data_IF_977198704322
#
_entry.id   IF_977198704322
#
_cell.length_a   1.000
_cell.length_b   1.000
_cell.length_c   1.000
_cell.angle_alpha   90.00
_cell.angle_beta   90.00
_cell.angle_gamma   90.00
#
_symmetry.space_group_name_H-M   'P 1'
#
loop_
_entity.id
_entity.type
_entity.pdbx_description
1 polymer ?
#
# COMPACT_ATOMS: atom_id res chain seq x y z
N UNK A 1 -26.36 13.67 -4.95
CA UNK A 1 -25.42 13.44 -5.35
C UNK A 1 -25.56 12.20 -5.13
N UNK A 2 -25.28 10.67 -5.62
CA UNK A 2 -25.59 9.41 -5.09
C UNK A 2 -23.82 8.72 -4.75
N UNK A 3 -23.72 8.41 -3.33
CA UNK A 3 -22.72 7.99 -2.96
C UNK A 3 -21.75 6.61 -3.79
N UNK A 4 -20.66 7.39 -4.58
CA UNK A 4 -20.49 6.61 -5.49
C UNK A 4 -19.74 5.44 -4.57
N UNK A 5 -19.93 3.81 -4.30
CA UNK A 5 -19.87 3.14 -4.01
C UNK A 5 -18.38 2.20 -3.99
N UNK A 6 -17.83 2.76 -3.05
CA UNK A 6 -16.58 2.16 -3.02
C UNK A 6 -16.54 0.54 -3.45
N UNK A 7 -15.71 0.50 -4.37
CA UNK A 7 -15.93 -0.78 -5.25
C UNK A 7 -14.81 -2.05 -4.23
N UNK A 8 -15.35 -3.24 -4.06
CA UNK A 8 -15.09 -4.59 -3.42
C UNK A 8 -15.25 -5.71 -4.16
N UNK A 9 -13.98 -6.20 -3.91
CA UNK A 9 -13.64 -7.46 -4.27
C UNK A 9 -13.44 -8.79 -3.36
N UNK A 10 -13.85 -9.89 -3.27
CA UNK A 10 -12.91 -10.96 -2.64
C UNK A 10 -13.03 -12.09 -3.43
N UNK A 11 -12.50 -13.21 -3.01
CA UNK A 11 -12.70 -14.54 -4.36
C UNK A 11 -11.43 -15.60 -2.96
N UNK A 12 -11.54 -17.04 -3.05
CA UNK A 12 -10.85 -17.74 -2.77
C UNK A 12 -9.53 -18.06 -3.55
N UNK A 13 -9.36 -18.23 -4.84
CA UNK A 13 -8.68 -18.48 -5.68
C UNK A 13 -7.53 -17.02 -6.30
N UNK A 14 -6.29 -17.15 -6.88
CA UNK A 14 -5.90 -16.09 -7.15
C UNK A 14 -6.45 -15.69 -8.31
N UNK A 15 -6.74 -14.31 -8.93
CA UNK A 15 -7.32 -13.41 -9.88
C UNK A 15 -7.23 -12.28 -10.51
N UNK A 16 -6.99 -11.99 -12.12
CA UNK A 16 -6.86 -10.58 -11.97
C UNK A 16 -8.16 -9.50 -11.43
N UNK A 17 -7.66 -8.63 -11.12
CA UNK A 17 -9.41 -7.91 -10.32
C UNK A 17 -8.94 -6.48 -11.00
N UNK A 18 -10.08 -5.94 -12.16
CA UNK A 18 -10.22 -4.25 -12.38
C UNK A 18 -10.49 -3.36 -11.23
N UNK A 19 -9.36 -2.31 -11.68
CA UNK A 19 -9.64 -1.42 -10.31
C UNK A 19 -10.68 0.00 -11.30
N UNK A 20 -11.65 0.44 -10.34
CA UNK A 20 -12.47 1.13 -11.16
C UNK A 20 -11.82 2.68 -10.81
N UNK A 21 -11.57 3.51 -12.46
CA UNK A 21 -11.58 4.51 -11.73
C UNK A 21 -12.16 5.51 -12.02
N UNK A 22 -12.16 6.32 -10.88
CA UNK A 22 -13.29 8.04 -11.08
C UNK A 22 -12.84 8.60 -12.26
N UNK A 23 -13.34 9.27 -13.23
CA UNK A 23 -13.53 9.91 -14.60
C UNK A 23 -12.65 11.11 -13.63
N UNK A 24 -11.72 11.56 -14.60
CA UNK A 24 -10.80 12.83 -13.93
C UNK A 24 -9.55 12.37 -12.79
N UNK A 25 -9.93 11.02 -12.40
CA UNK A 25 -8.74 11.15 -11.41
C UNK A 25 -7.51 10.02 -12.07
N UNK A 26 -6.63 11.01 -11.99
CA UNK A 26 -5.23 11.42 -12.71
C UNK A 26 -4.10 10.54 -11.60
N UNK A 27 -4.17 10.26 -10.19
CA UNK A 27 -3.43 10.06 -9.33
C UNK A 27 -3.37 8.36 -9.09
N UNK A 28 -2.37 7.56 -8.40
CA UNK A 28 -2.75 6.05 -7.57
C UNK A 28 -4.33 5.96 -7.02
N UNK A 29 -4.20 4.81 -7.16
CA UNK A 29 -5.62 4.52 -6.54
C UNK A 29 -5.00 3.92 -5.29
N UNK A 30 -6.23 4.11 -4.20
CA UNK A 30 -5.56 3.47 -2.61
C UNK A 30 -6.51 2.04 -2.70
N UNK A 31 -5.66 1.22 -2.11
CA UNK A 31 -6.32 0.01 -2.29
C UNK A 31 -6.20 -0.80 -1.02
N UNK A 32 -7.32 -1.20 -0.35
CA UNK A 32 -7.01 -2.26 0.78
C UNK A 32 -7.28 -3.70 0.51
N UNK A 33 -6.57 -4.66 0.96
CA UNK A 33 -6.24 -5.98 0.62
C UNK A 33 -5.89 -6.60 2.42
N UNK A 34 -7.48 -7.31 2.15
CA UNK A 34 -7.28 -8.27 3.69
C UNK A 34 -6.77 -9.99 2.51
N UNK A 35 -5.73 -10.45 3.31
CA UNK A 35 -5.99 -11.78 3.03
C UNK A 35 -6.24 -12.58 4.59
N UNK A 36 -5.92 -13.48 4.21
CA UNK A 36 -6.81 -14.93 5.30
C UNK A 36 -5.67 -15.71 6.21
N UNK A 37 -6.36 -16.31 7.15
CA UNK A 37 -5.77 -16.25 8.49
C UNK A 37 -4.20 -17.42 8.32
N UNK A 38 -4.56 -18.45 7.52
CA UNK A 38 -3.49 -19.42 7.16
C UNK A 38 -2.85 -18.89 5.73
N UNK A 39 -3.19 -18.26 5.01
CA UNK A 39 -2.83 -17.56 3.63
C UNK A 39 -2.14 -16.42 3.42
N UNK A 40 -1.06 -16.96 2.15
CA UNK A 40 -0.20 -15.95 2.04
C UNK A 40 -0.77 -15.76 0.29
N UNK A 41 -0.73 -14.12 0.18
CA UNK A 41 -1.13 -13.46 -1.34
C UNK A 41 0.16 -12.62 -1.18
N UNK A 42 0.40 -12.61 -2.76
CA UNK A 42 0.84 -12.01 -3.50
C UNK A 42 0.34 -10.83 -4.29
N UNK A 43 -0.07 -9.28 -4.09
CA UNK A 43 -0.62 -8.49 -5.03
C UNK A 43 0.35 -7.76 -6.07
N UNK A 44 0.34 -7.91 -6.89
CA UNK A 44 1.17 -6.92 -8.27
C UNK A 44 0.16 -5.97 -8.83
N UNK A 45 0.58 -5.16 -9.19
CA UNK A 45 -0.12 -4.13 -10.72
C UNK A 45 0.51 -4.58 -11.97
N UNK A 46 -0.76 -4.63 -12.67
CA UNK A 46 -0.90 -4.59 -13.83
C UNK A 46 -1.73 -4.31 -14.49
N UNK A 47 -1.70 -3.79 -15.86
CA UNK A 47 -2.03 -3.14 -16.94
C UNK A 47 -2.60 -3.95 -17.57
N UNK A 48 -3.66 -3.70 -18.54
CA UNK A 48 -4.20 -4.97 -19.21
C UNK A 48 -5.02 -4.15 -20.08
N UNK A 49 -4.75 -4.08 -21.47
CA UNK A 49 -6.01 -3.48 -22.87
C UNK A 49 -6.51 -5.12 -23.74
N UNK A 50 -6.68 -4.63 -24.64
CA UNK A 50 -7.49 -5.61 -25.67
C UNK A 50 -6.14 -6.15 -26.05
N UNK A 51 -5.13 -5.21 -26.39
CA UNK A 51 -3.85 -6.10 -27.07
C UNK A 51 -3.00 -6.03 -26.79
N UNK A 52 -2.66 -5.74 -25.20
CA UNK A 52 -1.10 -5.24 -24.36
C UNK A 52 -1.69 -6.14 -23.00
N UNK A 53 -0.93 -6.47 -22.23
CA UNK A 53 -0.72 -6.71 -21.04
C UNK A 53 0.52 -6.57 -20.52
N UNK A 54 0.98 -5.85 -19.09
CA UNK A 54 2.04 -5.56 -18.56
C UNK A 54 1.83 -5.89 -17.31
N UNK A 55 3.05 -6.33 -16.67
CA UNK A 55 3.41 -6.86 -15.34
C UNK A 55 4.50 -5.41 -14.82
N UNK A 56 3.47 -5.45 -13.79
CA UNK A 56 4.27 -4.68 -12.81
C UNK A 56 4.87 -5.11 -11.05
N UNK A 57 5.34 -4.13 -10.79
CA UNK A 57 6.04 -5.20 -9.67
C UNK A 57 5.04 -5.08 -8.04
N UNK A 58 5.71 -6.05 -7.22
CA UNK A 58 5.09 -6.56 -6.40
C UNK A 58 3.85 -4.88 -5.66
N UNK A 59 2.90 -5.15 -5.39
CA UNK A 59 2.51 -4.07 -4.13
C UNK A 59 2.55 -4.45 -2.73
N UNK A 60 1.97 -5.71 -2.59
CA UNK A 60 1.90 -6.05 -1.22
C UNK A 60 2.37 -7.59 -1.51
N UNK A 61 2.90 -8.35 -0.14
CA UNK A 61 3.06 -9.25 0.46
C UNK A 61 1.84 -9.44 1.17
N UNK A 62 0.80 -10.48 1.46
CA UNK A 62 -0.28 -10.44 2.63
C UNK A 62 -0.10 -11.93 3.10
N UNK A 63 0.13 -11.77 4.70
CA UNK A 63 0.14 -13.00 5.28
C UNK A 63 -0.78 -12.86 6.38
N UNK A 64 -1.77 -13.93 6.80
CA UNK A 64 -2.54 -13.51 7.76
C UNK A 64 -3.94 -12.82 7.28
N UNK A 65 -5.17 -11.70 8.61
CA UNK A 65 -5.90 -11.70 8.20
C UNK A 65 -5.91 -10.54 8.08
N UNK A 66 -4.55 -9.44 8.58
CA UNK A 66 -4.87 -8.40 8.76
C UNK A 66 -5.12 -7.34 7.38
N UNK A 67 -5.66 -6.04 7.46
CA UNK A 67 -5.78 -5.50 6.48
C UNK A 67 -4.33 -4.81 6.20
N UNK A 68 -3.93 -4.71 4.95
CA UNK A 68 -2.87 -4.14 4.45
C UNK A 68 -2.84 -2.72 3.47
N UNK A 69 -3.05 -1.49 3.49
CA UNK A 69 -2.90 -0.56 2.15
C UNK A 69 -1.98 -0.16 1.49
N UNK A 70 -2.18 0.22 0.19
CA UNK A 70 -1.22 0.16 -1.11
C UNK A 70 -1.89 0.91 -1.91
N UNK A 71 -0.81 1.83 -2.85
CA UNK A 71 -0.86 2.45 -3.51
C UNK A 71 -0.98 1.60 -5.10
N UNK A 72 -1.97 1.70 -5.92
CA UNK A 72 -1.60 1.04 -7.08
C UNK A 72 -1.53 2.25 -8.20
N UNK A 73 -0.28 2.35 -8.68
CA UNK A 73 0.50 3.17 -9.73
C UNK A 73 -0.87 3.38 -10.86
N UNK A 74 -0.72 5.33 -11.24
CA UNK A 74 -1.63 5.31 -12.42
C UNK A 74 -1.67 4.78 -13.75
N UNK A 75 -0.46 4.30 -13.70
CA UNK A 75 -0.55 3.63 -14.88
C UNK A 75 -0.58 1.91 -15.30
N UNK A 76 -1.48 1.82 -13.93
CA UNK A 76 -2.08 0.06 -13.83
C UNK A 76 -3.89 0.24 -13.94
N UNK A 77 -4.31 -0.46 -14.26
CA UNK A 77 -5.56 -0.43 -14.41
C UNK A 77 -6.25 -1.97 -13.77
N UNK A 78 -5.12 -2.92 -13.34
CA UNK A 78 -5.71 -4.32 -12.36
C UNK A 78 -4.60 -4.14 -11.07
N UNK A 79 -4.86 -4.99 -10.34
CA UNK A 79 -4.05 -6.11 -9.80
C UNK A 79 -4.47 -7.45 -9.88
N UNK A 80 -3.16 -8.12 -9.94
CA UNK A 80 -2.86 -9.41 -10.02
C UNK A 80 -2.68 -10.38 -8.51
N UNK A 81 -3.54 -10.78 -7.75
CA UNK A 81 -3.62 -11.54 -6.98
C UNK A 81 -3.32 -12.74 -6.91
N UNK A 82 -1.73 -13.70 -6.56
CA UNK A 82 -1.48 -14.75 -6.22
C UNK A 82 -1.46 -15.39 -5.28
N UNK A 83 -2.11 -16.77 -5.24
CA UNK A 83 -1.52 -17.45 -3.60
C UNK A 83 -0.26 -17.78 -3.49
N UNK A 84 0.57 -17.24 -2.42
CA UNK A 84 1.63 -17.97 -2.03
C UNK A 84 2.01 -19.13 -1.53
N UNK A 85 1.75 -20.77 -2.24
CA UNK A 85 2.42 -21.72 -1.17
C UNK A 85 4.21 -22.08 -0.87
N UNK A 86 4.21 -21.39 0.73
CA UNK A 86 5.25 -22.31 1.10
C UNK A 86 6.14 -23.40 0.12
N UNK A 87 5.34 -24.85 0.01
CA UNK A 87 6.06 -25.98 -1.38
C UNK A 87 4.57 -26.22 -1.86
N UNK A 88 5.08 -26.81 -2.58
CA UNK A 88 3.97 -27.88 -3.77
C UNK A 88 3.07 -28.49 -2.81
N UNK A 89 4.18 -28.81 -2.16
CA UNK A 89 3.06 -30.25 -0.88
C UNK A 89 2.39 -29.58 0.26
N UNK A 90 2.58 -28.21 0.61
CA UNK A 90 1.89 -27.40 1.88
C UNK A 90 0.59 -27.60 1.38
N UNK A 91 -0.23 -28.12 2.55
CA UNK A 91 -1.67 -28.16 2.48
C UNK A 91 -1.92 -26.60 3.18
N UNK A 92 -1.98 -25.48 2.50
CA UNK A 92 -2.37 -24.13 2.90
C UNK A 92 -3.71 -24.29 3.02
N UNK A 93 -4.65 -23.59 3.83
CA UNK A 93 -5.91 -23.42 4.42
C UNK A 93 -6.84 -23.09 3.32
N UNK A 94 -8.05 -23.35 2.99
CA UNK A 94 -9.06 -22.44 2.35
C UNK A 94 -9.17 -20.93 2.86
N UNK A 95 -8.74 -19.29 2.45
CA UNK A 95 -9.35 -18.77 3.26
C UNK A 95 -9.53 -17.97 1.76
N UNK A 96 -10.48 -16.93 2.35
CA UNK A 96 -11.06 -15.83 1.15
C UNK A 96 -10.25 -14.50 1.55
N UNK A 97 -9.82 -14.05 0.41
CA UNK A 97 -9.16 -12.75 0.55
C UNK A 97 -10.23 -12.03 -0.26
N UNK A 98 -9.98 -10.27 0.52
CA UNK A 98 -10.88 -9.59 0.58
C UNK A 98 -9.81 -8.06 -0.52
N UNK A 99 -10.65 -7.27 -1.44
CA UNK A 99 -9.81 -6.22 -2.16
C UNK A 99 -10.86 -5.15 -1.61
N UNK A 100 -11.02 -3.71 -1.50
CA UNK A 100 -11.67 -2.79 -1.91
C UNK A 100 -10.88 -1.34 -2.33
N UNK A 101 -11.30 -0.27 -2.83
CA UNK A 101 -11.16 1.05 -3.19
C UNK A 101 -11.38 1.47 -1.64
N UNK A 102 -10.86 2.46 -1.28
CA UNK A 102 -10.15 3.21 -0.16
C UNK A 102 -10.55 4.69 -1.04
N UNK A 103 -10.82 5.85 -0.18
CA UNK A 103 -10.52 7.22 0.01
C UNK A 103 -9.36 7.99 0.88
N UNK A 104 -8.68 9.16 0.41
CA UNK A 104 -7.82 9.61 1.17
C UNK A 104 -8.34 9.44 3.06
N UNK A 105 -9.83 10.09 3.10
CA UNK A 105 -10.34 10.09 4.58
C UNK A 105 -10.62 8.68 5.14
N UNK A 106 -10.04 7.38 4.48
CA UNK A 106 -9.79 6.45 4.98
C UNK A 106 -8.48 5.89 5.55
N UNK A 107 -7.35 6.89 5.51
CA UNK A 107 -5.74 7.05 5.21
C UNK A 107 -6.15 7.77 7.02
N UNK A 108 -5.22 7.01 8.08
CA UNK A 108 -4.69 8.49 8.96
C UNK A 108 -3.70 8.99 7.98
N UNK A 109 -4.17 10.21 8.84
CA UNK A 109 -3.28 11.82 8.61
C UNK A 109 -1.96 11.98 9.58
N UNK A 110 -0.91 12.62 8.67
CA UNK A 110 0.23 12.97 9.60
C UNK A 110 -0.11 14.34 9.92
N UNK A 111 -0.90 14.92 11.29
CA UNK A 111 -0.98 16.55 11.52
C UNK A 111 0.34 16.83 12.56
N UNK A 112 0.40 15.99 13.65
CA UNK A 112 1.50 16.81 14.45
C UNK A 112 2.73 15.28 14.16
N UNK A 113 2.08 14.52 15.28
CA UNK A 113 2.88 12.88 15.34
C UNK A 113 1.95 11.91 15.55
N UNK A 114 2.59 10.80 14.66
CA UNK A 114 2.03 9.86 14.46
C UNK A 114 2.62 8.16 14.99
N UNK A 115 2.40 7.74 15.14
CA UNK A 115 2.48 6.39 16.02
C UNK A 115 2.18 5.02 15.17
N UNK A 116 2.95 4.33 14.79
CA UNK A 116 2.00 2.72 14.70
C UNK A 116 3.01 1.48 14.45
N UNK A 117 2.49 0.45 14.15
CA UNK A 117 3.06 -0.79 14.57
C UNK A 117 2.95 -1.24 12.73
N UNK A 118 4.22 -1.26 11.93
CA UNK A 118 4.20 -2.27 11.31
C UNK A 118 3.45 -1.44 10.13
N UNK A 119 4.10 -2.10 8.91
CA UNK A 119 4.03 -1.48 7.65
C UNK A 119 2.39 -0.48 7.72
N UNK A 120 2.53 0.44 6.84
CA UNK A 120 1.26 1.39 6.65
C UNK A 120 1.64 2.18 5.45
N UNK A 121 0.05 2.83 5.28
CA UNK A 121 0.16 3.65 4.18
C UNK A 121 -0.53 4.82 5.25
N UNK A 122 -0.08 6.46 4.77
CA UNK A 122 -0.44 7.25 5.73
C UNK A 122 -0.60 8.79 4.50
N UNK A 123 -1.54 9.40 4.78
CA UNK A 123 -1.94 10.59 4.01
C UNK A 123 -0.91 11.90 4.78
N UNK A 124 -0.31 12.82 3.72
CA UNK A 124 0.43 13.69 4.37
C UNK A 124 -0.56 14.86 3.36
N UNK A 125 -0.64 16.03 4.56
CA UNK A 125 -1.17 17.36 3.42
C UNK A 125 -0.12 18.50 3.23
N UNK A 126 0.08 18.64 2.58
CA UNK A 126 1.32 20.10 2.41
C UNK A 126 2.86 19.69 1.88
N UNK A 127 3.34 20.52 2.38
CA UNK A 127 4.97 20.43 2.48
C UNK A 127 5.42 20.59 3.86
N UNK A 128 6.46 19.55 4.50
CA UNK A 128 6.92 20.29 5.81
C UNK A 128 8.37 19.24 6.10
N UNK A 129 9.27 19.30 7.12
CA UNK A 129 10.44 18.57 7.43
C UNK A 129 9.20 17.61 8.32
N UNK A 130 9.76 16.03 8.14
CA UNK A 130 9.09 15.26 9.01
C UNK A 130 10.31 14.10 9.86
N UNK A 131 10.11 14.43 10.82
CA UNK A 131 10.88 13.34 11.34
C UNK A 131 10.64 11.97 11.59
N UNK A 132 11.72 10.94 11.71
CA UNK A 132 10.94 9.72 11.59
C UNK A 132 12.19 9.06 12.54
N UNK A 133 11.50 7.90 13.53
CA UNK A 133 12.04 6.69 14.34
C UNK A 133 11.72 5.69 14.25
N UNK A 134 12.21 4.88 13.95
CA UNK A 134 12.25 3.23 13.84
C UNK A 134 12.59 2.51 15.17
N UNK A 135 11.78 1.95 15.54
CA UNK A 135 11.25 1.26 16.64
C UNK A 135 11.25 0.01 16.77
N UNK A 136 11.88 -1.12 18.01
CA UNK A 136 11.95 -2.34 17.86
C UNK A 136 12.88 -3.01 17.57
N UNK A 137 12.96 -4.18 17.40
CA UNK A 137 13.94 -5.17 17.12
C UNK A 137 14.63 -5.00 15.83
N UNK A 138 13.91 -4.44 14.70
CA UNK A 138 13.96 -4.30 13.30
C UNK A 138 14.89 -2.88 13.40
N UNK A 139 16.18 -2.63 13.72
CA UNK A 139 17.13 -1.08 13.36
C UNK A 139 16.51 -0.82 11.78
N UNK A 140 15.88 -0.87 11.11
CA UNK A 140 15.44 -0.98 9.90
C UNK A 140 14.10 -0.61 9.61
N UNK A 141 13.79 0.86 8.59
CA UNK A 141 12.46 0.94 7.75
C UNK A 141 12.74 1.97 6.94
N UNK A 142 12.00 1.63 6.21
CA UNK A 142 11.72 2.73 4.68
C UNK A 142 10.70 3.88 5.04
N UNK A 143 11.01 4.68 4.47
CA UNK A 143 9.89 5.74 4.62
C UNK A 143 10.23 5.82 3.14
N UNK A 144 8.65 5.70 2.11
CA UNK A 144 8.38 6.02 0.32
C UNK A 144 7.84 7.31 0.48
N UNK A 145 7.47 8.37 -0.28
CA UNK A 145 6.31 9.08 -0.57
C UNK A 145 6.10 9.35 -2.76
N UNK A 146 4.82 9.13 -2.41
CA UNK A 146 3.89 9.38 -3.68
C UNK A 146 3.61 10.75 -3.88
N UNK A 147 3.62 11.22 -4.58
CA UNK A 147 2.74 12.43 -4.94
C UNK A 147 1.27 11.73 -5.28
N UNK A 148 0.53 12.81 -4.57
CA UNK A 148 -1.23 12.64 -4.64
C UNK A 148 -1.84 12.67 -6.57
N UNK A 149 -1.03 13.51 -7.25
CA UNK A 149 -1.03 13.93 -8.34
C UNK A 149 -0.41 12.78 -9.65
N UNK A 150 -0.09 11.62 -8.74
CA UNK A 150 0.76 10.65 -9.32
C UNK A 150 2.36 10.90 -9.57
N UNK A 151 3.67 9.75 -10.12
CA UNK A 151 4.54 9.78 -10.19
C UNK A 151 5.35 8.64 -9.55
N UNK A 152 6.71 8.46 -9.88
CA UNK A 152 7.19 7.42 -9.22
C UNK A 152 7.18 7.72 -7.75
N UNK A 153 7.31 6.53 -6.80
CA UNK A 153 7.55 6.91 -5.25
C UNK A 153 8.91 6.67 -4.83
N UNK A 154 9.08 7.42 -4.59
CA UNK A 154 11.02 8.17 -3.90
C UNK A 154 11.15 7.24 -2.72
N UNK A 155 11.89 6.83 -2.22
CA UNK A 155 12.30 6.49 -0.73
C UNK A 155 13.58 7.77 0.17
N UNK A 156 12.79 8.33 0.74
CA UNK A 156 13.18 9.47 1.77
C UNK A 156 14.42 9.18 2.50
N UNK A 157 14.13 8.06 3.50
CA UNK A 157 14.85 7.08 4.18
C UNK A 157 16.42 6.86 3.36
N UNK A 158 17.14 6.75 4.12
CA UNK A 158 18.78 5.62 4.16
C UNK A 158 18.47 4.52 4.41
N UNK A 159 19.05 3.28 4.21
CA UNK A 159 19.44 2.28 4.82
C UNK A 159 20.01 2.80 5.65
N UNK A 160 19.96 2.00 7.10
CA UNK A 160 20.40 2.01 8.27
C UNK A 160 20.62 3.29 9.05
N UNK A 161 19.37 3.98 9.09
CA UNK A 161 19.05 5.34 9.77
C UNK A 161 17.67 5.01 10.16
N UNK A 162 18.17 4.68 11.38
CA UNK A 162 17.05 4.46 12.54
C UNK A 162 16.42 5.91 12.78
N UNK A 163 16.90 6.55 13.30
CA UNK A 163 15.95 8.12 13.08
C UNK A 163 16.63 9.00 12.12
N UNK A 164 15.80 10.11 11.53
CA UNK A 164 16.55 10.99 11.36
C UNK A 164 15.51 12.17 10.76
N UNK A 165 15.62 12.96 9.93
CA UNK A 165 14.20 13.87 9.70
C UNK A 165 14.66 13.87 7.80
N UNK A 166 13.11 13.95 7.05
CA UNK A 166 13.33 14.57 5.76
C UNK A 166 12.55 15.49 5.17
N UNK A 167 12.36 15.76 3.98
CA UNK A 167 11.50 17.03 3.57
C UNK A 167 9.91 16.35 2.77
N UNK A 168 9.25 16.23 3.12
CA UNK A 168 7.99 15.88 2.05
C UNK A 168 7.41 17.67 1.26
N UNK A 169 7.51 16.84 -0.02
CA UNK A 169 7.82 18.38 -0.86
C UNK A 169 6.16 19.06 -1.14
N UNK A 170 5.38 18.16 -0.71
CA UNK A 170 4.05 18.25 -0.89
C UNK A 170 2.76 17.37 -1.12
N UNK A 171 1.67 17.57 -1.14
CA UNK A 171 0.75 16.25 -0.80
C UNK A 171 0.93 15.15 -1.70
N UNK A 172 0.63 13.90 -0.86
CA UNK A 172 0.25 12.93 -1.28
C UNK A 172 0.66 11.59 0.07
N UNK A 173 1.21 10.73 -0.19
CA UNK A 173 0.99 9.42 0.06
C UNK A 173 2.51 8.69 1.06
N UNK A 174 2.50 8.80 2.16
CA UNK A 174 4.10 8.27 2.66
C UNK A 174 3.34 6.58 3.28
N UNK A 175 4.76 5.46 2.72
CA UNK A 175 4.28 4.37 3.17
C UNK A 175 5.56 4.43 3.88
N UNK A 176 5.40 3.66 4.73
CA UNK A 176 6.53 2.83 5.97
C UNK A 176 6.52 1.82 5.63
N UNK A 177 7.45 1.01 5.57
CA UNK A 177 7.66 -0.26 4.76
C UNK A 177 8.76 -0.77 6.21
N UNK A 178 8.82 -2.23 5.87
CA UNK A 178 9.97 -2.73 6.50
C UNK A 178 10.38 -2.51 7.97
N UNK A 179 9.43 -2.53 9.00
CA UNK A 179 9.64 -1.79 10.37
C UNK A 179 8.60 -2.52 11.16
N UNK A 180 9.07 -2.73 12.65
CA UNK A 180 8.08 -3.31 13.46
C UNK A 180 7.27 -2.12 14.22
N UNK A 181 7.89 -1.28 14.61
CA UNK A 181 7.23 0.50 15.37
C UNK A 181 8.06 1.06 14.69
N UNK A 182 7.18 2.50 14.66
CA UNK A 182 7.23 3.47 13.99
C UNK A 182 6.65 4.73 14.52
N UNK A 183 7.59 5.71 14.81
CA UNK A 183 6.78 7.36 14.81
C UNK A 183 7.42 8.43 13.93
N UNK A 184 6.25 9.16 13.12
CA UNK A 184 6.28 10.28 12.22
C UNK A 184 6.53 11.65 12.84
N UNK A 185 6.92 12.66 13.15
CA UNK A 185 6.74 13.91 13.61
C UNK A 185 7.22 15.29 12.36
N UNK A 186 5.44 15.95 12.34
CA UNK A 186 5.92 16.82 11.32
C UNK A 186 6.53 18.26 12.21
N UNK A 187 7.13 18.92 11.35
CA UNK A 187 7.86 20.10 12.25
C UNK A 187 7.93 20.89 11.17
#
# INVERSE_FOLDING_TARGET
>A
MPAEGRFRASGWRGREVEIPRLEGQRGPALLEFKGGLTTSFKVSALYRSATRKIHGDALLYSYGPRARRVLLPARYNRVAIRRVKPSHTSGTGFSRWHLRTLEVADLPKLVDTLAGKHETLVYFDGSARVSFAWLGDTEYGELHFTPEGGGESRELTRRGHIRGTVVIPGEGFLAVRHCDQWTLERR
#
